data_IF_646016271807
#
_entry.id   IF_646016271807
#
_cell.length_a   1.000
_cell.length_b   1.000
_cell.length_c   1.000
_cell.angle_alpha   90.00
_cell.angle_beta   90.00
_cell.angle_gamma   90.00
#
_symmetry.space_group_name_H-M   'P 1'
#
loop_
_entity.id
_entity.type
_entity.pdbx_description
1 polymer ?
#
# COMPACT_ATOMS: atom_id res chain seq x y z
N UNK A 1 12.61 -6.20 -14.06
CA UNK A 1 11.47 -7.84 -14.25
C UNK A 1 10.36 -7.10 -14.22
N UNK A 2 9.12 -6.67 -15.15
CA UNK A 2 7.91 -5.49 -14.97
C UNK A 2 6.57 -6.96 -14.29
N UNK A 3 6.94 -8.04 -14.47
CA UNK A 3 5.43 -8.49 -14.58
C UNK A 3 5.71 -8.98 -13.31
N UNK A 4 6.41 -9.35 -12.16
CA UNK A 4 6.51 -9.72 -11.01
C UNK A 4 6.15 -8.02 -9.95
N UNK A 5 6.02 -7.16 -9.94
CA UNK A 5 5.37 -5.78 -9.81
C UNK A 5 4.06 -5.58 -9.69
N UNK A 6 3.96 -5.88 -11.52
CA UNK A 6 2.60 -5.57 -11.70
C UNK A 6 1.26 -7.29 -10.93
N UNK A 7 2.07 -8.26 -11.04
CA UNK A 7 1.30 -9.58 -10.31
C UNK A 7 1.11 -8.97 -8.73
N UNK A 8 2.52 -8.28 -7.82
CA UNK A 8 2.31 -8.41 -6.31
C UNK A 8 1.04 -7.23 -6.38
N UNK A 9 0.86 -6.06 -7.02
CA UNK A 9 -0.20 -4.95 -6.79
C UNK A 9 -1.68 -5.76 -7.20
N UNK A 10 -1.87 -6.29 -8.42
CA UNK A 10 -2.83 -7.19 -8.29
C UNK A 10 -3.79 -8.13 -6.94
N UNK A 11 -1.97 -8.71 -6.81
CA UNK A 11 -2.56 -9.50 -5.70
C UNK A 11 -3.56 -8.75 -4.26
N UNK A 12 -2.33 -7.46 -3.90
CA UNK A 12 -2.47 -6.81 -2.91
C UNK A 12 -3.48 -6.36 -2.59
N UNK A 13 -4.78 -5.61 -3.86
CA UNK A 13 -5.54 -5.00 -3.90
C UNK A 13 -6.76 -5.61 -4.50
N UNK A 14 -6.81 -6.81 -4.67
CA UNK A 14 -8.96 -7.66 -4.97
C UNK A 14 -8.15 -9.24 -4.28
N UNK A 15 -7.23 -9.78 -3.58
CA UNK A 15 -7.50 -10.98 -3.19
C UNK A 15 -8.05 -10.33 -1.54
N UNK A 16 -9.23 -10.37 -1.00
CA UNK A 16 -9.25 -11.08 0.34
C UNK A 16 -8.55 -11.68 0.96
N UNK A 17 -7.97 -11.80 2.42
CA UNK A 17 -7.32 -12.82 2.95
C UNK A 17 -7.80 -13.10 4.24
N UNK A 18 -8.67 -14.15 4.65
CA UNK A 18 -9.36 -14.70 5.66
C UNK A 18 -8.56 -14.54 7.08
N UNK A 19 -7.08 -14.17 7.43
CA UNK A 19 -6.40 -13.80 7.84
C UNK A 19 -6.10 -12.22 8.64
N UNK A 20 -6.49 -11.70 7.16
CA UNK A 20 -7.20 -9.65 7.36
C UNK A 20 -8.76 -9.94 7.38
N UNK A 21 -9.61 -10.50 8.39
CA UNK A 21 -10.54 -10.51 8.34
C UNK A 21 -10.95 -10.95 7.00
N UNK A 22 -11.09 -10.70 5.80
CA UNK A 22 -11.15 -10.57 4.75
C UNK A 22 -11.28 -9.59 4.16
N UNK A 23 -10.11 -8.42 4.54
CA UNK A 23 -9.96 -7.84 3.58
C UNK A 23 -8.56 -7.80 2.89
N UNK A 24 -8.41 -7.24 1.85
CA UNK A 24 -7.22 -7.20 1.30
C UNK A 24 -5.40 -6.54 1.59
N UNK A 25 -4.89 -6.80 1.55
CA UNK A 25 -3.46 -6.17 2.26
C UNK A 25 -3.43 -5.07 2.06
N UNK A 26 -3.92 -4.09 0.82
CA UNK A 26 -4.00 -2.83 0.55
C UNK A 26 -4.88 -2.50 1.86
N UNK A 27 -5.94 -2.58 1.69
CA UNK A 27 -6.98 -1.96 3.19
C UNK A 27 -6.19 -2.12 4.24
N UNK A 28 -6.05 -3.38 4.39
CA UNK A 28 -5.38 -3.70 6.06
C UNK A 28 -4.21 -2.65 6.85
N UNK A 29 -3.17 -2.51 5.55
CA UNK A 29 -2.26 -1.64 5.86
C UNK A 29 -2.12 -0.15 5.49
N UNK A 30 -3.27 0.17 4.47
CA UNK A 30 -3.32 1.70 4.17
C UNK A 30 -4.14 2.46 4.80
N UNK A 31 -5.13 1.78 4.91
CA UNK A 31 -6.19 2.46 5.93
C UNK A 31 -5.74 3.02 7.37
N UNK A 32 -4.58 2.67 7.41
CA UNK A 32 -3.93 3.36 8.91
C UNK A 32 -3.07 4.24 8.70
N UNK A 33 -2.69 4.94 8.96
CA UNK A 33 -1.57 6.51 8.63
C UNK A 33 -1.03 5.38 9.84
N UNK A 34 0.46 5.15 10.25
CA UNK A 34 1.11 4.72 11.37
C UNK A 34 0.66 5.88 12.48
N UNK A 35 -0.22 5.12 13.48
CA UNK A 35 -0.35 6.18 14.78
C UNK A 35 1.36 6.77 15.08
N UNK A 36 1.58 7.93 15.58
CA UNK A 36 2.82 8.49 15.43
C UNK A 36 3.37 7.43 16.89
N UNK A 37 4.04 6.95 16.87
CA UNK A 37 4.75 6.83 18.15
C UNK A 37 5.17 8.09 18.72
N UNK A 38 5.01 7.98 19.85
CA UNK A 38 5.53 9.23 20.83
C UNK A 38 6.93 9.18 20.77
N UNK A 39 7.66 10.07 19.88
CA UNK A 39 9.11 10.39 19.46
C UNK A 39 9.91 9.82 18.50
N UNK A 40 8.67 8.96 17.53
CA UNK A 40 9.16 8.74 16.20
C UNK A 40 8.44 9.88 15.57
N UNK A 41 8.92 10.62 14.58
CA UNK A 41 8.16 11.24 13.79
C UNK A 41 7.66 10.21 12.58
N UNK A 42 6.57 10.57 11.86
CA UNK A 42 6.77 9.75 10.72
C UNK A 42 7.58 10.30 9.80
N UNK A 43 8.37 9.44 9.35
CA UNK A 43 9.00 10.00 8.10
C UNK A 43 8.01 10.22 7.59
N UNK A 44 8.17 11.29 6.90
CA UNK A 44 7.24 12.10 5.57
C UNK A 44 7.66 11.15 4.36
N UNK A 45 7.78 9.68 4.29
CA UNK A 45 7.52 9.21 3.41
C UNK A 45 6.77 9.86 2.02
N UNK A 46 7.23 11.02 1.35
CA UNK A 46 6.55 12.11 0.18
C UNK A 46 6.82 10.28 -0.76
N UNK A 47 5.53 9.38 -0.72
CA UNK A 47 5.44 8.72 -1.63
C UNK A 47 5.28 9.65 -2.93
N UNK A 48 5.94 10.55 -3.92
CA UNK A 48 5.96 11.39 -5.05
C UNK A 48 5.17 10.18 -6.42
N UNK A 49 3.95 10.20 -6.28
CA UNK A 49 3.45 9.47 -7.44
C UNK A 49 3.48 10.31 -8.62
N UNK A 50 4.59 9.97 -9.21
CA UNK A 50 4.39 10.83 -10.79
C UNK A 50 5.18 10.24 -11.74
N UNK A 51 4.52 8.85 -12.23
CA UNK A 51 4.41 8.91 -13.58
C UNK A 51 3.23 8.92 -14.26
N UNK A 52 2.96 9.84 -15.28
CA UNK A 52 2.40 10.52 -16.44
C UNK A 52 1.10 9.99 -16.52
N UNK A 53 0.12 10.69 -16.60
CA UNK A 53 -0.59 11.29 -17.24
C UNK A 53 -0.28 11.62 -18.81
N UNK A 54 -0.18 10.66 -19.57
CA UNK A 54 0.48 11.20 -21.20
C UNK A 54 -1.58 12.21 -21.99
N UNK A 55 -1.02 13.21 -22.22
CA UNK A 55 -1.73 13.72 -23.22
C UNK A 55 -0.72 13.75 -24.64
#
# INVERSE_FOLDING_TARGET
MPAIAKWIGHYNSRRPHSALAGRTPDEAYHGFAPTPLPGLTPATVSVSNNEKLAA
#
